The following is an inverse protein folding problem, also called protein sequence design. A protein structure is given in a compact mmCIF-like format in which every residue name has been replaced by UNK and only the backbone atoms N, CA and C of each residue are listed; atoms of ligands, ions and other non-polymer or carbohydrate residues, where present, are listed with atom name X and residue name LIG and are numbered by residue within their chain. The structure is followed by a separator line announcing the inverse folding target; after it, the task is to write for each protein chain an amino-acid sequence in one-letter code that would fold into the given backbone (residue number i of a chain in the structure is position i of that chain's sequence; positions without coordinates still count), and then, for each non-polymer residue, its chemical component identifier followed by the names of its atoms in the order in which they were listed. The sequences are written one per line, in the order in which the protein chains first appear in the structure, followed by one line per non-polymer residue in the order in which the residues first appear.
data_IF_865448681656
#
_entry.id   IF_865448681656
#
_cell.length_a   1.000
_cell.length_b   1.000
_cell.length_c   1.000
_cell.angle_alpha   90.00
_cell.angle_beta   90.00
_cell.angle_gamma   90.00
#
_symmetry.space_group_name_H-M   'P 1'
#
loop_
_entity.id
_entity.type
_entity.pdbx_description
1 polymer ?
#
# COMPACT_ATOMS: atom_id res chain seq x y z
N UNK A 1 -7.76 7.76 -0.05
CA UNK A 1 -6.75 8.99 -0.34
C UNK A 1 -5.66 8.06 -0.80
N UNK A 2 -4.79 8.08 -1.61
CA UNK A 2 -4.10 7.74 -2.52
C UNK A 2 -2.56 9.13 -2.32
N UNK A 3 -1.34 8.96 -1.74
CA UNK A 3 -0.02 10.21 -1.61
C UNK A 3 0.67 9.13 -2.25
N UNK A 4 1.45 9.89 -3.44
CA UNK A 4 2.67 9.64 -4.27
C UNK A 4 3.77 10.47 -3.65
N UNK A 5 4.87 9.89 -2.88
CA UNK A 5 5.74 10.68 -3.08
C UNK A 5 7.16 10.24 -4.11
N UNK A 6 7.37 10.98 -5.18
CA UNK A 6 7.83 11.13 -6.28
C UNK A 6 9.35 11.60 -6.30
N UNK A 7 10.36 11.16 -6.99
CA UNK A 7 11.85 11.29 -6.86
C UNK A 7 12.33 10.72 -7.96
N UNK A 8 13.69 10.50 -8.19
CA UNK A 8 13.97 10.49 -10.03
C UNK A 8 14.01 9.19 -10.14
N UNK A 9 14.25 8.17 -9.92
CA UNK A 9 14.26 7.04 -10.26
C UNK A 9 13.38 5.85 -8.98
N UNK A 10 12.63 6.37 -7.94
CA UNK A 10 11.43 5.82 -6.92
C UNK A 10 11.06 6.80 -7.02
N UNK A 11 9.66 6.05 -7.00
CA UNK A 11 8.09 6.03 -6.02
C UNK A 11 7.54 5.03 -5.07
N UNK A 12 7.08 6.22 -3.90
CA UNK A 12 6.95 5.54 -2.85
C UNK A 12 5.13 5.92 -2.80
N UNK A 13 4.31 5.24 -3.00
CA UNK A 13 2.70 5.22 -2.70
C UNK A 13 2.84 4.86 -1.81
N UNK A 14 1.76 5.49 -0.85
CA UNK A 14 0.87 5.29 0.68
C UNK A 14 -0.54 5.75 0.03
N UNK A 15 -1.14 4.59 0.82
CA UNK A 15 -2.73 4.74 0.57
C UNK A 15 -3.86 4.17 1.44
N UNK A 16 -4.81 4.87 2.03
CA UNK A 16 -5.81 4.11 2.70
C UNK A 16 -6.01 2.59 1.86
N UNK A 17 -5.96 1.45 2.97
CA UNK A 17 -6.65 0.56 2.07
C UNK A 17 -7.74 -0.09 3.22
N UNK A 18 -8.51 -1.09 2.35
CA UNK A 18 -9.56 -2.21 2.87
C UNK A 18 -9.73 -3.31 2.26
N UNK A 19 -9.47 -4.68 2.74
CA UNK A 19 -10.08 -5.86 2.23
C UNK A 19 -10.72 -6.44 3.14
N UNK A 20 -11.30 -7.87 2.44
CA UNK A 20 -12.22 -8.60 3.01
C UNK A 20 -11.46 -10.09 2.46
N UNK A 21 -11.09 -10.62 3.53
CA UNK A 21 -9.67 -11.94 3.66
C UNK A 21 -11.13 -13.27 3.00
N UNK A 22 -10.48 -14.57 2.22
CA UNK A 22 -11.18 -15.52 2.22
C UNK A 22 -12.24 -15.86 3.56
N UNK A 23 -12.08 -15.95 4.69
CA UNK A 23 -12.84 -16.44 5.60
C UNK A 23 -13.90 -15.16 6.22
N UNK A 24 -13.84 -14.18 4.95
CA UNK A 24 -15.00 -12.67 5.19
C UNK A 24 -14.45 -11.69 6.22
N UNK A 25 -13.16 -12.22 6.76
CA UNK A 25 -12.20 -11.18 7.83
C UNK A 25 -12.37 -9.80 7.12
N UNK A 26 -12.88 -9.08 7.73
CA UNK A 26 -12.11 -7.34 6.89
C UNK A 26 -11.09 -6.93 7.67
N UNK A 27 -9.98 -6.62 6.94
CA UNK A 27 -9.30 -5.41 7.28
C UNK A 27 -8.49 -4.47 6.58
N UNK A 28 -8.18 -3.27 7.41
CA UNK A 28 -8.01 -2.25 7.22
C UNK A 28 -6.62 -1.47 7.06
N UNK A 29 -6.03 -0.12 7.03
CA UNK A 29 -4.74 0.16 7.45
C UNK A 29 -4.15 0.94 6.36
N UNK A 30 -3.06 1.07 6.20
CA UNK A 30 -1.76 1.81 5.46
C UNK A 30 -1.43 0.57 4.28
N UNK A 31 -1.07 0.84 2.91
CA UNK A 31 -0.67 0.02 2.33
C UNK A 31 0.95 1.08 1.95
N UNK A 32 1.82 0.47 1.56
CA UNK A 32 2.84 1.32 1.15
C UNK A 32 3.56 0.17 0.03
N UNK A 33 3.40 1.23 -0.89
CA UNK A 33 4.42 0.47 -2.05
C UNK A 33 5.87 1.62 -2.73
N UNK A 34 6.54 0.39 -2.64
CA UNK A 34 7.85 1.15 -3.20
C UNK A 34 8.10 0.63 -4.79
N UNK A 35 8.08 1.45 -6.02
CA UNK A 35 8.15 1.35 -7.31
C UNK A 35 9.45 1.55 -7.88
N UNK A 36 9.79 1.29 -9.04
CA UNK A 36 10.76 2.39 -9.96
C UNK A 36 10.13 3.29 -10.92
N UNK A 37 10.76 4.63 -11.35
CA UNK A 37 10.40 5.37 -12.18
C UNK A 37 10.52 4.94 -13.19
N UNK A 38 10.31 4.50 -14.54
CA UNK A 38 10.59 3.85 -15.59
C UNK A 38 10.51 5.72 -16.59
N UNK A 39 12.21 6.06 -16.98
CA UNK A 39 12.22 7.47 -17.75
C UNK A 39 11.14 7.58 -18.86
N UNK A 40 10.30 8.46 -19.01
CA UNK A 40 9.39 8.26 -20.45
C UNK A 40 9.94 9.19 -21.45
N UNK A 41 9.49 8.63 -22.90
CA UNK A 41 9.63 9.34 -24.01
C UNK A 41 9.54 10.88 -23.76
N UNK A 42 10.30 12.17 -23.98
CA UNK A 42 9.80 13.29 -23.91
C UNK A 42 8.64 13.19 -24.62
N UNK A 43 7.77 14.35 -24.99
CA UNK A 43 6.81 14.93 -25.47
C UNK A 43 6.47 16.02 -25.72
N UNK A 44 6.19 16.76 -27.09
CA UNK A 44 5.87 17.84 -27.31
C UNK A 44 7.08 18.68 -27.32
N UNK A 45 6.83 20.18 -26.79
CA UNK A 45 8.12 21.04 -26.70
C UNK A 45 8.81 20.76 -25.10
N UNK A 46 9.80 21.63 -25.04
CA UNK A 46 10.53 21.58 -23.75
C UNK A 46 9.62 21.98 -22.42
N UNK A 47 8.56 22.57 -22.86
CA UNK A 47 7.66 23.27 -22.10
C UNK A 47 6.86 22.09 -21.42
N UNK A 48 6.22 20.76 -22.81
CA UNK A 48 5.29 20.48 -22.46
C UNK A 48 5.42 19.22 -21.37
N UNK A 49 4.01 19.03 -20.74
CA UNK A 49 3.77 18.26 -18.96
C UNK A 49 4.32 16.82 -19.87
N UNK A 50 4.84 16.48 -18.94
CA UNK A 50 5.38 14.75 -18.93
C UNK A 50 4.72 14.06 -18.54
N UNK A 51 4.14 12.62 -18.72
CA UNK A 51 3.59 11.41 -17.57
C UNK A 51 4.50 11.27 -16.79
N UNK A 52 3.91 11.01 -15.44
CA UNK A 52 5.09 10.21 -14.69
C UNK A 52 4.01 8.88 -14.32
N UNK A 53 5.02 7.42 -14.68
CA UNK A 53 4.05 6.25 -14.57
C UNK A 53 5.09 5.63 -13.36
N UNK A 54 4.25 5.14 -12.35
CA UNK A 54 4.28 4.39 -10.99
C UNK A 54 3.98 2.76 -11.77
N UNK A 55 4.62 2.29 -12.37
CA UNK A 55 4.24 1.15 -13.37
C UNK A 55 4.58 -0.41 -12.86
N UNK A 56 6.33 -0.01 -12.37
CA UNK A 56 6.40 -1.52 -11.27
C UNK A 56 7.10 -1.40 -10.06
N UNK A 57 6.03 -1.90 -9.53
CA UNK A 57 6.24 -2.26 -7.68
C UNK A 57 7.23 -3.65 -7.51
N UNK A 58 8.28 -3.25 -7.04
CA UNK A 58 9.26 -4.23 -6.47
C UNK A 58 9.01 -4.50 -4.91
N UNK A 59 8.54 -3.70 -3.84
CA UNK A 59 7.94 -4.06 -2.53
C UNK A 59 7.05 -3.56 -2.06
N UNK A 60 6.42 -4.32 -1.03
CA UNK A 60 5.35 -3.91 -0.45
C UNK A 60 5.12 -4.36 0.76
N UNK A 61 4.59 -2.94 1.78
CA UNK A 61 4.05 -3.52 3.07
C UNK A 61 2.65 -2.88 3.26
N UNK A 62 2.17 -3.85 3.85
CA UNK A 62 0.45 -3.77 4.26
C UNK A 62 0.78 -3.89 6.01
N UNK A 63 0.09 -2.46 6.43
CA UNK A 63 -0.19 -2.15 8.06
C UNK A 63 -1.28 -1.85 8.14
N UNK A 64 -1.89 -3.15 8.49
CA UNK A 64 -2.90 -3.32 8.72
C UNK A 64 -3.82 -4.21 9.82
N UNK A 65 -4.86 -3.61 10.36
CA UNK A 65 -5.48 -4.30 11.50
C UNK A 65 -6.83 -5.15 11.19
N UNK A 66 -7.51 -6.16 12.01
CA UNK A 66 -8.38 -6.83 11.34
C UNK A 66 -9.58 -5.97 11.93
N UNK A 67 -10.33 -5.67 11.67
CA UNK A 67 -11.41 -5.12 12.38
C UNK A 67 -12.42 -5.48 13.49
N UNK A 68 -12.39 -6.98 13.47
CA UNK A 68 -12.55 -7.72 14.53
C UNK A 68 -11.74 -7.62 15.62
N UNK A 69 -10.78 -7.73 15.50
CA UNK A 69 -9.79 -7.70 16.40
C UNK A 69 -9.27 -5.61 16.93
N UNK A 70 -10.24 -4.85 17.20
CA UNK A 70 -9.65 -3.57 17.68
C UNK A 70 -8.77 -3.61 18.82
N UNK A 71 -8.50 -4.29 19.76
CA UNK A 71 -7.23 -3.88 20.51
C UNK A 71 -5.92 -4.41 19.88
N UNK A 72 -6.30 -5.04 18.60
CA UNK A 72 -4.75 -6.06 18.28
C UNK A 72 -5.20 -4.84 16.88
N UNK A 73 -4.10 -3.39 16.55
CA UNK A 73 -3.93 -2.58 15.37
C UNK A 73 -3.18 -3.21 13.93
N UNK A 74 -2.17 -4.11 14.57
CA UNK A 74 -1.54 -4.60 13.65
C UNK A 74 -1.69 -6.03 13.59
N UNK A 75 -2.92 -6.76 13.96
CA UNK A 75 -2.96 -8.31 13.75
C UNK A 75 -2.73 -8.91 12.36
N UNK A 76 -2.71 -7.84 10.86
CA UNK A 76 -2.64 -8.38 10.03
C UNK A 76 -1.70 -8.23 9.08
N UNK A 77 -0.51 -7.14 9.97
CA UNK A 77 0.43 -6.57 9.45
C UNK A 77 1.42 -7.54 8.79
N UNK A 78 1.93 -6.88 7.83
CA UNK A 78 2.52 -7.93 6.48
C UNK A 78 3.50 -7.17 5.43
N UNK A 79 4.46 -7.70 5.23
CA UNK A 79 5.11 -7.13 3.62
C UNK A 79 5.23 -8.26 2.67
N UNK A 80 5.72 -7.49 1.51
CA UNK A 80 5.69 -8.70 0.49
C UNK A 80 7.69 -7.77 -0.18
N UNK A 81 8.07 -8.72 0.35
CA UNK A 81 9.71 -7.76 -0.10
C UNK A 81 10.22 -8.41 -1.80
N UNK A 82 9.18 -9.32 -2.64
CA UNK A 82 9.85 -8.89 -3.99
C UNK A 82 8.03 -9.13 -5.03
N UNK A 83 8.51 -8.90 -5.77
CA UNK A 83 7.22 -8.66 -6.80
C UNK A 83 7.64 -9.83 -8.24
N UNK A 84 6.47 -10.32 -8.76
CA UNK A 84 7.08 -11.04 -10.26
C UNK A 84 6.12 -10.77 -11.26
N UNK A 85 5.99 -9.22 -11.60
CA UNK A 85 5.34 -8.27 -12.84
C UNK A 85 4.67 -7.97 -11.70
N UNK A 86 3.23 -8.14 -11.87
CA UNK A 86 2.15 -6.95 -11.44
C UNK A 86 2.09 -8.24 -9.48
N UNK A 87 2.12 -8.87 -9.52
CA UNK A 87 1.67 -10.25 -8.34
C UNK A 87 2.67 -9.54 -7.01
N UNK A 88 2.74 -9.60 -6.19
CA UNK A 88 3.20 -9.88 -4.96
C UNK A 88 3.71 -11.05 -4.93
N UNK A 89 5.33 -11.26 -4.01
CA UNK A 89 5.33 -12.74 -3.42
C UNK A 89 4.71 -12.74 -2.34
N UNK A 90 4.93 -14.02 -1.43
CA UNK A 90 3.78 -14.20 -0.61
C UNK A 90 3.96 -13.05 0.49
N UNK A 91 3.66 -13.22 1.57
CA UNK A 91 3.34 -12.71 2.71
C UNK A 91 4.29 -13.03 3.61
N UNK A 92 5.25 -11.79 4.08
CA UNK A 92 6.00 -12.13 5.11
C UNK A 92 5.52 -11.51 6.72
N UNK A 93 5.16 -12.07 7.46
CA UNK A 93 5.15 -11.71 9.20
C UNK A 93 6.44 -11.68 9.68
N UNK A 94 6.59 -10.50 10.59
CA UNK A 94 7.73 -10.04 11.38
C UNK A 94 7.23 -9.05 12.94
N UNK A 95 7.51 -10.05 13.91
CA UNK A 95 7.52 -9.32 15.10
C UNK A 95 8.27 -7.97 14.77
N UNK A 96 8.86 -7.70 14.51
CA UNK A 96 9.72 -6.30 14.62
C UNK A 96 8.81 -5.47 14.32
N UNK A 97 7.98 -5.81 12.95
CA UNK A 97 6.34 -4.95 11.91
C UNK A 97 5.84 -4.93 13.41
N UNK A 98 4.98 -5.97 13.76
CA UNK A 98 3.96 -5.83 14.37
C UNK A 98 4.68 -5.07 15.94
N UNK A 99 5.65 -4.73 15.99
CA UNK A 99 6.22 -4.82 17.86
C UNK A 99 6.21 -2.83 17.28
N UNK A 100 6.58 -2.51 16.44
CA UNK A 100 6.62 -1.14 16.04
C UNK A 100 7.11 -0.43 14.18
N UNK A 101 5.96 -0.80 13.83
CA UNK A 101 5.01 -0.39 12.62
C UNK A 101 6.02 0.68 11.95
N UNK A 102 6.10 1.41 12.57
CA UNK A 102 6.28 3.03 12.08
C UNK A 102 8.20 2.93 12.20
N UNK A 103 8.55 2.58 13.31
CA UNK A 103 10.06 2.29 13.40
C UNK A 103 10.39 1.49 12.33
N UNK A 104 10.01 0.09 11.34
CA UNK A 104 10.60 -0.57 11.24
C UNK A 104 9.84 0.43 9.67
N UNK A 105 8.95 1.07 9.36
CA UNK A 105 8.98 1.34 8.15
C UNK A 105 9.93 2.27 7.76
N UNK A 106 10.40 3.74 8.95
CA UNK A 106 11.50 4.16 8.58
C UNK A 106 12.67 3.66 8.36
N UNK A 107 13.04 2.64 9.33
CA UNK A 107 14.27 1.95 8.83
C UNK A 107 14.31 1.40 7.17
N UNK A 108 13.12 0.75 6.52
CA UNK A 108 12.95 0.42 5.60
C UNK A 108 13.30 1.24 4.25
N UNK A 109 12.24 2.64 4.84
CA UNK A 109 12.92 4.02 3.92
C UNK A 109 13.99 4.90 3.87
N UNK A 110 15.06 4.60 5.13
CA UNK A 110 16.08 4.94 5.34
C UNK A 110 17.30 3.88 4.76
N UNK A 111 17.04 2.90 4.70
CA UNK A 111 17.81 1.95 3.73
C UNK A 111 17.10 1.35 2.96
N UNK A 112 16.70 2.35 1.95
CA UNK A 112 16.27 2.13 0.48
C UNK A 112 17.09 1.17 -0.52
N UNK A 113 18.56 1.63 -0.08
CA UNK A 113 19.18 0.51 -1.37
C UNK A 113 19.71 -0.51 -0.88
N UNK A 114 19.48 -1.11 0.55
CA UNK A 114 19.47 -2.52 0.91
C UNK A 114 17.57 -2.90 0.70
N UNK A 115 16.73 -1.97 0.73
CA UNK A 115 15.32 -2.66 0.58
C UNK A 115 15.09 -3.15 -1.22
N UNK A 116 15.90 -2.57 -1.56
CA UNK A 116 16.07 -2.78 -3.74
C UNK A 116 17.13 -4.04 -3.47
N UNK A 117 17.96 -4.24 -3.02
CA UNK A 117 18.69 -5.65 -2.96
C UNK A 117 18.20 -6.34 -2.81
N UNK A 118 17.19 -6.75 -1.29
CA UNK A 118 16.46 -8.04 -0.60
C UNK A 118 15.64 -8.31 -1.83
N UNK A 119 14.90 -7.41 -2.80
CA UNK A 119 14.30 -7.51 -3.86
C UNK A 119 14.70 -8.00 -4.65
N UNK A 120 16.07 -8.17 -4.67
CA UNK A 120 16.75 -8.88 -5.89
C UNK A 120 17.19 -7.88 -7.18
N UNK A 121 17.04 -6.70 -7.21
CA UNK A 121 17.25 -5.49 -7.90
C UNK A 121 18.68 -5.10 -7.99
N UNK A 122 18.64 -4.34 -9.13
CA UNK A 122 20.28 -3.30 -8.84
C UNK A 122 19.52 -2.33 -8.16
N UNK A 123 20.89 -1.82 -6.71
CA UNK A 123 20.40 -0.88 -5.57
C UNK A 123 20.84 0.75 -6.82
N UNK A 124 21.54 0.29 -7.57
CA UNK A 124 21.88 1.98 -8.06
C UNK A 124 20.93 2.96 -8.51
N UNK A 125 19.56 2.78 -9.52
CA UNK A 125 18.99 3.35 -9.02
C UNK A 125 18.31 4.03 -7.81
N UNK A 126 18.41 3.31 -6.66
CA UNK A 126 18.20 3.55 -5.62
C UNK A 126 18.76 4.70 -4.98
N UNK A 127 20.48 4.50 -5.21
CA UNK A 127 21.45 5.31 -4.95
C UNK A 127 21.34 6.76 -4.70
N UNK A 128 20.75 6.95 -6.01
CA UNK A 128 20.37 8.39 -6.50
C UNK A 128 19.45 9.33 -5.93
N UNK A 129 18.31 8.59 -5.08
CA UNK A 129 17.29 9.14 -4.16
C UNK A 129 17.51 8.91 -2.98
N UNK A 130 18.25 8.11 -2.05
CA UNK A 130 18.68 7.95 -1.24
C UNK A 130 18.73 8.60 -0.03
N UNK A 131 19.52 9.94 -0.53
CA UNK A 131 19.40 11.04 0.27
C UNK A 131 18.32 12.09 0.45
N UNK A 132 17.67 12.32 -1.02
CA UNK A 132 16.30 12.47 -0.39
C UNK A 132 15.16 11.98 -0.09
N UNK A 133 15.11 10.51 -0.04
CA UNK A 133 14.25 9.74 0.63
C UNK A 133 14.08 9.90 1.99
N UNK A 134 15.49 9.15 2.59
CA UNK A 134 15.81 9.36 3.80
C UNK A 134 15.73 10.95 4.79
N UNK A 135 15.38 12.10 3.41
CA UNK A 135 14.95 13.26 4.38
C UNK A 135 13.47 13.29 4.45
N UNK A 136 12.44 12.60 3.77
CA UNK A 136 11.48 12.15 2.95
C UNK A 136 11.01 11.39 4.23
N UNK A 137 11.79 10.57 4.87
CA UNK A 137 11.18 9.14 5.67
C UNK A 137 9.86 9.64 6.52
N UNK A 138 10.63 10.43 7.47
CA UNK A 138 9.41 11.14 8.75
C UNK A 138 8.06 11.23 8.06
N UNK A 139 8.26 12.27 6.79
CA UNK A 139 6.68 12.97 6.66
C UNK A 139 6.07 11.89 5.75
N UNK A 140 6.70 10.41 4.75
CA UNK A 140 6.39 9.20 4.37
C UNK A 140 5.60 8.56 5.59
N UNK A 141 6.37 7.89 6.91
CA UNK A 141 5.65 7.60 7.53
C UNK A 141 4.63 8.01 8.76
N UNK A 142 4.79 9.40 8.48
CA UNK A 142 3.59 10.38 8.72
C UNK A 142 2.56 9.92 8.52
N UNK A 143 2.38 10.31 6.97
CA UNK A 143 1.60 9.77 5.85
C UNK A 143 0.82 8.35 5.84
N UNK A 144 1.75 7.54 6.22
CA UNK A 144 1.34 6.03 6.14
C UNK A 144 0.10 6.18 7.84
N UNK A 145 1.21 6.71 8.70
CA UNK A 145 0.20 6.52 10.05
C UNK A 145 -0.96 7.41 9.95
N UNK A 146 -1.41 8.37 9.40
CA UNK A 146 -2.81 8.92 9.13
C UNK A 146 -3.36 8.66 8.43
N UNK A 147 -3.10 7.59 7.71
CA UNK A 147 -3.87 6.27 7.06
C UNK A 147 -4.02 4.87 8.18
N UNK A 148 -3.28 4.66 8.93
CA UNK A 148 -3.20 3.35 9.08
C UNK A 148 -4.07 3.25 10.66
N UNK A 149 -4.22 1.95 10.71
CA UNK A 149 -5.43 0.86 11.26
C UNK A 149 -6.17 1.62 12.77
N UNK A 150 -4.86 2.71 13.23
CA UNK A 150 -5.05 3.33 14.39
C UNK A 150 -5.93 4.35 14.40
N UNK A 151 -5.63 4.85 13.15
CA UNK A 151 -7.14 5.63 12.91
C UNK A 151 -8.82 5.38 13.13
N UNK A 152 -9.33 6.06 14.12
CA UNK A 152 -10.94 6.10 13.90
C UNK A 152 -11.68 6.16 12.88
N UNK A 153 -11.36 5.75 11.68
CA UNK A 153 -12.13 5.80 10.42
C UNK A 153 -13.47 4.64 10.81
N UNK A 154 -14.63 5.43 10.17
CA UNK A 154 -16.34 4.59 10.38
C UNK A 154 -15.84 3.67 9.06
N UNK A 155 -16.67 2.91 8.51
CA UNK A 155 -17.20 2.46 7.23
C UNK A 155 -17.17 3.54 6.24
N UNK A 156 -17.89 4.51 6.35
CA UNK A 156 -18.04 5.11 5.05
C UNK A 156 -16.82 6.59 5.50
N UNK A 157 -15.76 6.45 6.19
CA UNK A 157 -14.70 6.86 5.91
C UNK A 157 -14.17 6.33 5.30
N UNK A 158 -13.83 4.79 5.52
CA UNK A 158 -12.85 4.16 4.88
C UNK A 158 -13.76 3.60 3.42
N UNK A 159 -14.63 3.64 2.89
CA UNK A 159 -15.48 3.99 1.50
C UNK A 159 -14.99 5.16 0.85
N UNK A 160 -15.22 6.17 1.42
CA UNK A 160 -14.87 7.56 0.66
C UNK A 160 -13.54 7.38 0.24
N UNK A 161 -12.36 6.80 1.37
CA UNK A 161 -10.95 7.26 1.02
C UNK A 161 -10.41 5.97 0.34
N UNK A 162 -11.21 4.21 -0.22
CA UNK A 162 -11.05 3.42 -0.94
C UNK A 162 -11.82 3.22 -2.11
N UNK A 163 -12.85 4.23 -2.70
CA UNK A 163 -14.02 4.04 -3.97
C UNK A 163 -12.86 3.93 -4.95
N UNK A 164 -11.86 4.21 -4.95
CA UNK A 164 -11.34 3.91 -6.41
C UNK A 164 -10.82 2.44 -6.52
N UNK A 165 -11.21 1.65 -5.45
CA UNK A 165 -10.84 0.00 -5.07
C UNK A 165 -12.00 -0.80 -5.38
N UNK A 166 -13.32 0.13 -5.45
CA UNK A 166 -14.50 -0.65 -5.69
C UNK A 166 -14.62 -1.88 -6.11
N UNK A 167 -14.23 -2.34 -7.75
CA UNK A 167 -14.00 -3.28 -8.51
C UNK A 167 -13.18 -4.79 -7.69
N UNK A 168 -11.69 -4.26 -6.92
CA UNK A 168 -11.13 -4.90 -6.19
C UNK A 168 -11.87 -5.52 -4.99
N UNK A 169 -12.54 -4.63 -4.17
CA UNK A 169 -13.24 -5.56 -2.78
C UNK A 169 -14.15 -6.09 -3.62
N UNK A 170 -15.04 -5.77 -4.71
CA UNK A 170 -16.12 -6.90 -5.41
C UNK A 170 -15.01 -8.35 -5.75
N UNK A 171 -14.09 -8.49 -5.72
CA UNK A 171 -13.53 -9.50 -6.47
C UNK A 171 -13.22 -10.79 -5.29
N UNK A 172 -12.43 -9.91 -3.97
CA UNK A 172 -12.45 -10.46 -3.04
C UNK A 172 -13.09 -10.93 -1.88
N UNK A 173 -14.30 -9.88 -2.19
CA UNK A 173 -15.98 -11.08 -1.80
C UNK A 173 -16.51 -12.00 -2.53
N UNK A 174 -16.18 -11.96 -4.11
CA UNK A 174 -16.16 -13.36 -4.56
C UNK A 174 -15.49 -14.72 -3.76
N UNK A 175 -14.74 -14.42 -3.35
CA UNK A 175 -13.41 -15.57 -3.16
C UNK A 175 -13.70 -15.79 -1.75
N UNK A 176 -14.58 -15.52 -1.00
CA UNK A 176 -14.79 -15.89 0.24
C UNK A 176 -15.82 -17.17 0.38
N UNK A 177 -15.23 -17.93 0.74
CA UNK A 177 -15.72 -19.09 0.80
C UNK A 177 -17.70 -19.84 1.31
N UNK A 178 -17.36 -18.63 2.35
CA UNK A 178 -18.49 -18.72 3.17
C UNK A 178 -19.32 -17.69 2.72
N UNK A 179 -20.41 -17.29 2.12
CA UNK A 179 -21.12 -16.41 1.84
C UNK A 179 -21.92 -15.48 3.05
N UNK A 180 -22.26 -16.32 3.34
CA UNK A 180 -23.41 -16.08 4.95
C UNK A 180 -22.67 -15.52 5.74
N UNK A 181 -20.76 -15.57 5.98
CA UNK A 181 -20.01 -14.97 6.69
C UNK A 181 -19.98 -13.57 6.29
N UNK A 182 -20.70 -13.03 5.05
CA UNK A 182 -19.52 -11.57 4.63
C UNK A 182 -20.82 -10.80 5.16
N UNK A 183 -20.10 -9.17 5.82
CA UNK A 183 -21.00 -8.55 6.45
C UNK A 183 -21.09 -7.76 5.19
N UNK A 184 -22.58 -7.93 4.47
CA UNK A 184 -23.39 -7.65 3.85
C UNK A 184 -23.25 -5.79 4.14
N UNK A 185 -24.00 -5.26 4.73
CA UNK A 185 -23.98 -4.07 5.12
C UNK A 185 -22.70 -3.01 4.98
N UNK A 186 -21.75 -3.98 5.52
CA UNK A 186 -20.30 -3.12 5.40
C UNK A 186 -19.90 -3.23 4.09
N UNK A 187 -19.86 -3.66 3.15
CA UNK A 187 -19.24 -4.01 1.91
C UNK A 187 -19.90 -3.27 1.25
N UNK A 188 -21.52 -3.16 1.08
CA UNK A 188 -22.58 -2.53 -0.07
C UNK A 188 -21.93 -1.70 -0.31
N UNK A 189 -21.64 -0.31 0.10
CA UNK A 189 -20.82 0.39 -0.68
C UNK A 189 -19.92 0.92 -1.57
N UNK A 190 -19.03 -0.30 -1.86
CA UNK A 190 -18.24 -0.56 -2.81
C UNK A 190 -18.82 -1.41 -3.86
N UNK A 191 -19.78 -2.47 -3.28
CA UNK A 191 -20.12 -3.27 -4.43
C UNK A 191 -21.41 -2.61 -5.37
N UNK A 192 -22.05 -0.76 -4.80
CA UNK A 192 -22.70 -0.20 -5.27
C UNK A 192 -21.72 0.16 -6.67
N UNK A 193 -20.61 0.41 -6.08
CA UNK A 193 -19.95 1.78 -6.80
C UNK A 193 -19.04 0.91 -7.77
N UNK A 194 -19.13 -0.49 -7.80
CA UNK A 194 -18.68 -1.31 -8.64
C UNK A 194 -19.58 -1.47 -9.83
N UNK A 195 -20.69 -1.38 -9.37
CA UNK A 195 -21.82 -1.69 -10.56
C UNK A 195 -21.82 -0.65 -11.63
N UNK A 196 -21.43 0.68 -10.56
CA UNK A 196 -21.43 2.00 -11.56
C UNK A 196 -20.38 2.20 -12.33
N UNK A 197 -19.29 1.94 -12.29
CA UNK A 197 -17.90 1.54 -12.52
C UNK A 197 -17.75 0.73 -14.13
#
# INVERSE_FOLDING_TARGET
MLVTFSFTRIAITVRRWFEVGPDATMEAGARIELGLLQPQLHRGSESAAQPLVVGETFWRADLFGRLDLPDRPYAAAHFHPRFDGPEPSDRVWSDALTADPWGWLADRLTGIEQTVADAGLDPAPARADADAIRAAAGRIVATARDLGPEQPFTRDDDFRLTRDAALRVRMLVERVEDRSAVPWDHVRPWLDEADRS
#
